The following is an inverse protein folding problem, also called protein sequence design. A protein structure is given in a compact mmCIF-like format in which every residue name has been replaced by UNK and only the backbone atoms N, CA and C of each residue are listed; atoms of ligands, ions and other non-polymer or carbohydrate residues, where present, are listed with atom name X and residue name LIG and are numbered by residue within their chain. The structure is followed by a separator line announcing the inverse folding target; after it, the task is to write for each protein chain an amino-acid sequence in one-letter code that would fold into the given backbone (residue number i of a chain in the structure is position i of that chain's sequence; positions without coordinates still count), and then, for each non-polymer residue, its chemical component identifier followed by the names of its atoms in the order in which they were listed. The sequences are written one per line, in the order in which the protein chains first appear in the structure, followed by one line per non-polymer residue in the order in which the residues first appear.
data_IF_942930411818
#
_entry.id   IF_942930411818
#
_cell.length_a   1.000
_cell.length_b   1.000
_cell.length_c   1.000
_cell.angle_alpha   90.00
_cell.angle_beta   90.00
_cell.angle_gamma   90.00
#
_symmetry.space_group_name_H-M   'P 1'
#
loop_
_entity.id
_entity.type
_entity.pdbx_description
1 polymer ?
#
# COMPACT_ATOMS: atom_id res chain seq x y z
N UNK A 1 -28.37 -7.82 8.39
CA UNK A 1 -26.79 -8.49 9.11
C UNK A 1 -26.07 -9.68 8.51
N UNK A 2 -25.20 -9.97 7.49
CA UNK A 2 -24.64 -11.22 6.88
C UNK A 2 -23.38 -11.30 8.10
N UNK A 3 -23.21 -12.17 8.57
CA UNK A 3 -22.38 -12.84 9.30
C UNK A 3 -21.20 -13.33 8.58
N UNK A 4 -19.91 -13.37 8.87
CA UNK A 4 -18.93 -13.63 7.99
C UNK A 4 -18.24 -14.93 8.99
N UNK A 5 -18.92 -16.71 8.22
CA UNK A 5 -18.53 -17.66 9.25
C UNK A 5 -17.14 -17.90 8.34
N UNK A 6 -16.36 -18.13 9.48
CA UNK A 6 -14.74 -18.82 9.38
C UNK A 6 -15.28 -20.36 9.17
N UNK A 7 -15.33 -21.03 8.30
CA UNK A 7 -15.15 -22.81 8.26
C UNK A 7 -14.02 -22.66 8.33
N UNK A 8 -14.03 -23.11 9.78
CA UNK A 8 -12.91 -24.08 10.18
C UNK A 8 -13.38 -26.05 10.01
N UNK A 9 -12.99 -26.47 9.24
CA UNK A 9 -13.18 -27.85 9.50
C UNK A 9 -12.23 -29.10 9.85
N UNK A 10 -12.25 -29.46 11.14
CA UNK A 10 -11.63 -30.17 11.56
C UNK A 10 -11.84 -31.53 10.84
N UNK A 11 -10.60 -31.97 10.06
CA UNK A 11 -11.42 -33.37 9.12
C UNK A 11 -10.32 -34.21 9.87
N UNK A 12 -10.77 -35.20 10.60
CA UNK A 12 -9.81 -36.31 11.04
C UNK A 12 -10.35 -37.55 9.92
N UNK A 13 -9.79 -37.29 9.33
CA UNK A 13 -9.12 -39.12 8.74
C UNK A 13 -8.16 -39.45 7.92
N UNK A 14 -7.66 -40.84 8.30
CA UNK A 14 -6.89 -41.38 7.55
C UNK A 14 -5.87 -41.30 6.03
N UNK A 15 -5.23 -41.03 6.12
CA UNK A 15 -3.86 -41.38 5.01
C UNK A 15 -4.01 -41.02 3.76
N UNK A 16 -5.52 -42.09 3.01
CA UNK A 16 -5.91 -41.52 1.49
C UNK A 16 -6.58 -40.88 1.07
N UNK A 17 -7.39 -40.01 1.89
CA UNK A 17 -8.18 -38.87 1.59
C UNK A 17 -7.22 -37.63 1.52
N UNK A 18 -6.57 -37.73 2.44
CA UNK A 18 -5.72 -36.19 2.65
C UNK A 18 -4.57 -36.11 0.87
N UNK A 19 -4.31 -37.06 0.33
CA UNK A 19 -3.78 -36.86 -1.33
C UNK A 19 -5.16 -36.80 -2.36
N UNK A 20 -6.35 -36.46 -2.02
CA UNK A 20 -7.35 -36.73 -2.77
C UNK A 20 -8.07 -34.95 -2.36
N UNK A 21 -8.19 -34.73 -1.15
CA UNK A 21 -7.96 -33.24 -0.94
C UNK A 21 -6.92 -32.30 -1.20
N UNK A 22 -5.59 -33.01 -0.91
CA UNK A 22 -4.54 -32.09 -1.40
C UNK A 22 -4.79 -31.76 -2.67
N UNK A 23 -5.08 -32.89 -3.85
CA UNK A 23 -5.18 -32.42 -5.05
C UNK A 23 -6.18 -31.68 -5.48
N UNK A 24 -7.36 -31.68 -4.67
CA UNK A 24 -8.66 -30.36 -5.09
C UNK A 24 -7.92 -29.34 -4.06
N UNK A 25 -7.25 -28.81 -3.30
CA UNK A 25 -6.38 -28.22 -2.41
C UNK A 25 -5.76 -27.39 -3.41
N UNK A 26 -4.91 -28.09 -4.29
CA UNK A 26 -3.84 -27.83 -5.03
C UNK A 26 -4.64 -27.11 -6.52
N UNK A 27 -5.59 -27.57 -6.85
CA UNK A 27 -6.10 -27.14 -8.16
C UNK A 27 -7.35 -25.52 -7.38
N UNK A 28 -7.79 -25.63 -6.54
CA UNK A 28 -8.15 -24.71 -6.03
C UNK A 28 -7.36 -23.50 -6.34
N UNK A 29 -6.03 -23.67 -5.43
CA UNK A 29 -5.00 -22.30 -4.86
C UNK A 29 -4.27 -22.27 -6.46
N UNK A 30 -4.35 -23.03 -7.69
CA UNK A 30 -4.01 -22.72 -8.94
C UNK A 30 -4.79 -21.81 -9.93
N UNK A 31 -5.71 -22.21 -9.69
CA UNK A 31 -7.47 -21.26 -10.02
C UNK A 31 -7.61 -20.41 -9.40
N UNK A 32 -6.87 -19.68 -8.33
CA UNK A 32 -7.09 -18.76 -7.45
C UNK A 32 -6.13 -17.95 -7.59
N UNK A 33 -5.06 -18.69 -8.62
CA UNK A 33 -3.83 -17.58 -8.88
C UNK A 33 -3.97 -15.95 -9.76
N UNK A 34 -3.63 -15.24 -9.31
CA UNK A 34 -4.33 -14.05 -10.52
C UNK A 34 -3.91 -13.89 -11.51
N UNK A 35 -2.74 -14.58 -12.13
CA UNK A 35 -2.65 -14.84 -13.39
C UNK A 35 -3.78 -15.37 -14.15
N UNK A 36 -3.98 -16.41 -13.40
CA UNK A 36 -5.63 -17.11 -14.13
C UNK A 36 -7.38 -16.08 -13.72
N UNK A 37 -7.33 -15.62 -12.49
CA UNK A 37 -8.45 -14.61 -12.33
C UNK A 37 -8.06 -13.83 -13.80
N UNK A 38 -7.08 -13.38 -13.84
CA UNK A 38 -6.81 -11.70 -15.14
C UNK A 38 -7.01 -12.48 -15.95
N UNK A 39 -6.32 -13.54 -16.48
CA UNK A 39 -6.77 -14.10 -17.80
C UNK A 39 -8.07 -14.08 -18.51
N UNK A 40 -9.03 -14.48 -17.09
CA UNK A 40 -10.54 -14.27 -17.79
C UNK A 40 -11.09 -13.11 -17.74
N UNK A 41 -10.73 -11.58 -16.89
CA UNK A 41 -11.47 -10.73 -16.96
C UNK A 41 -10.21 -9.58 -16.42
N UNK A 42 -9.00 -9.05 -17.14
CA UNK A 42 -7.79 -8.38 -17.20
C UNK A 42 -8.55 -6.96 -16.72
N UNK A 43 -8.55 -6.79 -15.18
CA UNK A 43 -8.28 -5.07 -14.80
C UNK A 43 -7.54 -4.70 -16.13
N UNK A 44 -7.46 -2.90 -16.40
CA UNK A 44 -6.50 -2.65 -17.24
C UNK A 44 -5.41 -2.27 -16.03
N UNK A 45 -3.94 -2.28 -17.02
CA UNK A 45 -3.09 -1.73 -15.91
C UNK A 45 -3.00 -0.63 -15.46
N UNK A 46 -3.26 0.11 -16.56
CA UNK A 46 -3.62 1.82 -16.42
C UNK A 46 -3.85 2.08 -15.40
N UNK A 47 -3.35 2.79 -14.69
CA UNK A 47 -4.02 3.64 -13.50
C UNK A 47 -3.83 4.78 -13.73
N UNK A 48 -5.21 5.42 -12.95
CA UNK A 48 -5.56 6.66 -13.13
C UNK A 48 -5.28 7.29 -10.88
N UNK A 49 -4.67 8.47 -11.10
CA UNK A 49 -4.94 9.44 -9.68
C UNK A 49 -5.60 10.35 -9.41
N UNK A 50 -6.54 10.13 -8.63
CA UNK A 50 -7.73 10.89 -8.48
C UNK A 50 -7.18 11.99 -6.94
N UNK A 51 -6.95 13.14 -7.17
CA UNK A 51 -6.68 13.63 -5.72
C UNK A 51 -7.44 14.50 -5.26
N UNK A 52 -7.86 14.62 -3.44
CA UNK A 52 -8.96 15.20 -3.44
C UNK A 52 -8.47 16.64 -3.59
N UNK A 53 -9.43 17.69 -3.22
CA UNK A 53 -9.41 19.67 -3.21
C UNK A 53 -8.86 19.43 -2.26
N UNK A 54 -8.69 19.14 -0.85
CA UNK A 54 -7.75 19.43 -0.21
C UNK A 54 -6.61 19.37 -0.22
N UNK A 55 -6.18 18.83 -1.38
CA UNK A 55 -4.52 18.52 -1.89
C UNK A 55 -4.09 20.17 -2.49
N UNK A 56 -5.13 20.47 -3.33
CA UNK A 56 -4.64 21.75 -3.81
C UNK A 56 -5.32 23.13 -3.16
N UNK A 57 -5.24 22.86 -2.24
CA UNK A 57 -5.51 24.08 -1.32
C UNK A 57 -4.05 25.27 -0.88
N UNK A 58 -3.24 23.71 -1.39
CA UNK A 58 -1.81 24.10 -1.74
C UNK A 58 -0.62 24.15 -2.73
N UNK A 59 0.15 24.83 -3.65
CA UNK A 59 0.61 24.38 -4.25
C UNK A 59 1.92 23.43 -4.01
N UNK A 60 2.58 23.47 -2.66
CA UNK A 60 3.50 22.24 -1.79
C UNK A 60 2.87 21.11 -1.66
N UNK A 61 2.01 21.49 -0.87
CA UNK A 61 0.61 19.98 -0.28
C UNK A 61 0.54 19.40 -1.81
N UNK A 62 0.33 19.92 -3.19
CA UNK A 62 -0.17 19.52 -4.26
C UNK A 62 1.00 18.55 -4.96
N UNK A 63 2.21 19.29 -4.57
CA UNK A 63 2.99 18.79 -4.92
C UNK A 63 3.84 17.48 -4.21
N UNK A 64 4.14 17.44 -2.97
CA UNK A 64 4.41 16.36 -2.22
C UNK A 64 3.54 14.99 -2.31
N UNK A 65 2.09 15.56 -2.55
CA UNK A 65 0.80 14.31 -3.40
C UNK A 65 0.81 13.79 -4.18
N UNK A 66 1.39 15.11 -5.41
CA UNK A 66 1.97 13.76 -6.66
C UNK A 66 2.92 13.34 -7.26
N UNK A 67 4.23 13.61 -5.71
CA UNK A 67 5.24 12.61 -5.93
C UNK A 67 5.17 11.47 -4.94
N UNK A 68 4.11 11.48 -3.97
CA UNK A 68 3.32 10.20 -3.24
C UNK A 68 3.18 9.15 -4.06
N UNK A 69 1.71 9.73 -4.45
CA UNK A 69 1.21 9.01 -5.87
C UNK A 69 2.02 8.15 -7.18
N UNK A 70 3.16 8.86 -7.20
CA UNK A 70 3.92 8.67 -8.04
C UNK A 70 4.90 7.62 -7.77
N UNK A 71 5.40 8.33 -6.50
CA UNK A 71 6.28 6.79 -5.91
C UNK A 71 5.95 5.58 -5.89
N UNK A 72 4.46 5.68 -5.46
CA UNK A 72 3.13 4.24 -5.35
C UNK A 72 3.57 3.52 -7.03
N UNK A 73 3.12 4.54 -8.15
CA UNK A 73 3.17 3.46 -9.13
C UNK A 73 4.26 3.07 -9.59
N UNK A 74 5.48 3.79 -9.52
CA UNK A 74 6.81 3.99 -9.85
C UNK A 74 7.04 2.07 -8.92
N UNK A 75 7.29 2.16 -7.61
CA UNK A 75 6.92 0.87 -7.27
C UNK A 75 6.26 -0.58 -7.54
N UNK A 76 4.95 0.16 -7.81
CA UNK A 76 4.06 -0.92 -8.74
C UNK A 76 4.69 -1.46 -9.92
N UNK A 77 5.63 -0.67 -10.56
CA UNK A 77 5.69 -0.85 -12.05
C UNK A 77 6.87 -1.99 -12.00
N UNK A 78 7.77 -1.55 -11.03
CA UNK A 78 9.41 -2.27 -10.75
C UNK A 78 9.08 -3.52 -10.04
N UNK A 79 8.35 -3.54 -9.16
CA UNK A 79 8.35 -5.01 -8.10
C UNK A 79 7.22 -6.09 -8.52
N UNK A 80 6.46 -5.62 -9.23
CA UNK A 80 4.89 -6.29 -9.77
C UNK A 80 4.64 -6.43 -11.37
N UNK A 81 4.27 -7.84 -11.44
CA UNK A 81 4.83 -8.51 -12.83
C UNK A 81 3.05 -8.03 -13.52
N UNK A 82 3.10 -7.86 -14.84
CA UNK A 82 1.90 -6.88 -15.93
C UNK A 82 0.61 -7.99 -15.60
N UNK A 83 0.35 -9.42 -14.76
CA UNK A 83 -0.67 -9.53 -14.62
C UNK A 83 -1.45 -9.98 -13.31
N UNK A 84 -0.09 -9.04 -11.94
CA UNK A 84 -0.81 -8.83 -10.89
C UNK A 84 -0.93 -7.55 -11.11
N UNK A 85 -0.23 -6.42 -11.82
CA UNK A 85 -0.73 -4.92 -11.69
C UNK A 85 -2.35 -5.20 -12.58
N UNK A 86 -2.95 -6.10 -13.78
CA UNK A 86 -3.67 -6.25 -14.46
C UNK A 86 -4.99 -7.12 -13.40
N UNK A 87 -4.17 -7.39 -12.02
CA UNK A 87 -5.76 -8.08 -11.08
C UNK A 87 -6.07 -6.84 -9.90
N UNK A 88 -5.33 -5.60 -9.67
CA UNK A 88 -6.04 -4.50 -9.08
C UNK A 88 -4.66 -3.41 -8.44
N UNK A 89 -4.72 -2.56 -7.93
CA UNK A 89 -4.35 -2.09 -6.68
C UNK A 89 -3.36 -2.64 -5.62
N UNK A 90 -2.56 -2.71 -5.50
CA UNK A 90 -1.73 -3.68 -4.07
C UNK A 90 -2.07 -2.78 -3.41
N UNK A 91 -3.04 -2.10 -3.15
CA UNK A 91 -3.26 -1.42 -1.69
C UNK A 91 -2.65 -2.41 -0.61
N UNK A 92 -2.87 -3.61 -0.29
CA UNK A 92 -2.77 -3.91 1.14
C UNK A 92 -1.15 -4.06 1.15
N UNK A 93 -0.64 -4.01 0.62
CA UNK A 93 1.17 -4.24 0.31
C UNK A 93 1.32 -3.26 1.32
N UNK A 94 2.49 -3.67 2.28
CA UNK A 94 3.44 -2.62 3.29
C UNK A 94 4.36 -1.82 2.34
N UNK A 95 5.07 -2.39 1.72
CA UNK A 95 5.94 -1.93 0.45
C UNK A 95 5.17 -0.60 -0.22
N UNK A 96 4.13 -0.93 -1.16
CA UNK A 96 3.39 0.01 -1.78
C UNK A 96 3.03 1.32 -1.13
N UNK A 97 2.59 0.94 0.45
CA UNK A 97 2.34 2.46 1.33
C UNK A 97 3.76 3.01 2.11
N UNK A 98 4.56 2.36 2.61
CA UNK A 98 5.44 3.06 2.08
C UNK A 98 6.80 3.61 1.21
N UNK A 99 6.56 3.53 0.10
CA UNK A 99 6.73 3.71 -1.51
C UNK A 99 6.33 5.46 -1.35
N UNK A 100 4.63 5.33 -1.01
CA UNK A 100 4.05 6.72 -1.16
C UNK A 100 4.66 7.67 0.25
N UNK A 101 5.11 7.46 1.31
CA UNK A 101 5.86 7.98 2.75
C UNK A 101 6.91 9.00 1.72
N UNK A 102 7.62 7.53 1.25
CA UNK A 102 9.24 8.00 0.69
C UNK A 102 8.55 9.12 -0.03
N UNK A 103 8.24 8.91 -0.91
CA UNK A 103 7.42 10.00 -2.03
C UNK A 103 6.96 11.30 -1.25
N UNK A 104 6.42 11.68 -0.51
CA UNK A 104 6.50 12.52 0.39
C UNK A 104 7.63 13.38 1.07
N UNK A 105 8.34 12.67 1.71
CA UNK A 105 9.51 13.40 1.83
C UNK A 105 11.03 13.72 0.93
N UNK A 106 10.86 12.38 -0.13
CA UNK A 106 12.22 12.98 -0.85
C UNK A 106 12.09 13.63 -2.16
N UNK A 107 10.20 14.29 -2.61
CA UNK A 107 10.19 15.47 -3.27
C UNK A 107 11.02 17.02 -2.46
N UNK A 108 10.89 16.80 -0.92
CA UNK A 108 11.96 18.11 -0.11
C UNK A 108 12.97 18.05 -0.14
N UNK A 109 13.36 16.89 -0.17
CA UNK A 109 15.23 16.88 -0.24
C UNK A 109 15.61 16.90 -1.32
N UNK A 110 15.33 16.11 -2.12
CA UNK A 110 16.00 15.95 -3.57
C UNK A 110 15.68 17.35 -5.01
N UNK A 111 14.09 17.71 -4.83
CA UNK A 111 13.79 18.41 -5.84
C UNK A 111 13.37 19.97 -5.86
N UNK A 112 13.66 20.28 -4.11
CA UNK A 112 12.96 21.95 -3.84
C UNK A 112 13.34 22.13 -2.33
N UNK A 113 14.52 22.46 -2.34
CA UNK A 113 15.50 22.86 -1.10
C UNK A 113 15.24 24.00 -0.03
N UNK A 114 13.98 24.78 -0.71
CA UNK A 114 14.05 26.48 -0.46
C UNK A 114 12.91 25.52 1.05
N UNK A 115 13.49 26.62 1.75
CA UNK A 115 12.71 26.69 2.98
C UNK A 115 11.28 27.14 2.55
N UNK A 116 9.94 25.76 3.21
CA UNK A 116 8.85 26.19 3.00
C UNK A 116 8.74 27.70 3.34
N UNK A 117 7.97 28.39 2.99
CA UNK A 117 7.73 29.90 4.29
C UNK A 117 7.24 29.98 5.18
N UNK A 118 7.74 29.68 6.15
CA UNK A 118 6.75 29.54 7.69
C UNK A 118 5.67 30.52 7.48
N UNK A 119 4.71 29.65 7.70
CA UNK A 119 3.04 29.70 7.16
C UNK A 119 2.32 28.57 7.07
N UNK A 120 2.90 27.88 5.81
CA UNK A 120 1.95 26.53 5.80
C UNK A 120 1.86 25.29 7.11
N UNK A 121 1.51 25.68 8.33
CA UNK A 121 1.76 24.83 9.13
C UNK A 121 1.41 23.20 9.50
N UNK A 122 0.56 23.14 8.18
CA UNK A 122 0.15 21.39 7.79
C UNK A 122 1.17 20.65 7.32
N UNK A 123 1.67 21.47 6.30
CA UNK A 123 2.55 20.92 5.10
C UNK A 123 3.77 20.63 5.41
N UNK A 124 4.23 21.27 6.79
CA UNK A 124 5.62 21.14 7.55
C UNK A 124 5.54 20.34 8.90
N UNK A 125 4.12 20.31 9.34
CA UNK A 125 4.38 19.40 10.20
C UNK A 125 4.36 17.91 9.60
N UNK A 126 3.10 17.98 8.65
CA UNK A 126 2.92 16.25 7.54
C UNK A 126 4.83 15.70 7.24
N UNK A 127 5.37 16.47 6.64
CA UNK A 127 6.84 15.96 5.94
C UNK A 127 7.92 16.00 7.45
N UNK A 128 7.63 16.80 8.40
CA UNK A 128 8.03 16.55 9.77
C UNK A 128 8.49 15.41 10.13
N UNK A 129 6.74 15.37 10.60
CA UNK A 129 6.57 13.70 10.76
C UNK A 129 7.05 12.35 10.23
N UNK A 130 6.61 12.52 9.10
CA UNK A 130 6.90 11.22 8.27
C UNK A 130 8.47 11.02 8.03
N UNK A 131 9.13 12.44 8.18
CA UNK A 131 10.93 12.03 7.98
C UNK A 131 11.47 11.98 9.51
N UNK A 132 10.83 12.30 10.34
CA UNK A 132 11.18 11.79 11.85
C UNK A 132 10.77 10.21 11.75
N UNK A 133 9.57 9.83 11.67
CA UNK A 133 9.09 8.69 11.64
C UNK A 133 9.81 7.23 10.65
N UNK A 134 10.48 8.19 10.07
CA UNK A 134 11.45 7.20 9.25
C UNK A 134 12.68 7.14 9.12
N UNK A 135 13.48 8.29 9.64
CA UNK A 135 14.79 8.78 10.48
C UNK A 135 14.70 7.21 12.14
N UNK A 136 13.63 7.19 12.45
CA UNK A 136 13.90 6.75 13.76
C UNK A 136 13.31 5.25 13.48
N UNK A 137 13.22 4.99 12.51
CA UNK A 137 12.92 3.13 12.12
C UNK A 137 11.43 2.55 12.49
N UNK A 138 10.81 3.74 12.78
CA UNK A 138 9.52 2.97 12.82
C UNK A 138 8.16 3.34 11.67
N UNK A 139 8.37 3.63 10.45
CA UNK A 139 7.26 3.87 9.66
C UNK A 139 6.42 2.73 8.96
N UNK A 140 7.14 1.72 9.70
CA UNK A 140 6.05 0.20 9.30
C UNK A 140 5.50 -0.29 9.86
N UNK A 141 6.04 -0.02 11.49
CA UNK A 141 4.66 -0.21 12.41
C UNK A 141 3.46 0.99 12.80
N UNK A 142 4.17 1.93 12.05
CA UNK A 142 2.99 3.48 12.07
C UNK A 142 1.93 2.47 10.74
N UNK A 143 2.50 2.64 9.96
CA UNK A 143 1.37 1.98 8.80
C UNK A 143 0.76 0.66 9.32
N UNK A 144 1.47 -0.64 10.01
CA UNK A 144 0.48 -1.03 10.25
C UNK A 144 -0.18 -0.78 10.99
N UNK A 145 0.12 0.16 11.91
CA UNK A 145 -1.41 0.44 13.18
C UNK A 145 -2.31 1.54 12.41
N UNK A 146 -2.27 2.61 11.50
CA UNK A 146 -2.88 3.46 10.41
C UNK A 146 -3.96 2.60 9.43
N UNK A 147 -3.91 1.47 8.95
CA UNK A 147 -4.24 0.04 8.67
C UNK A 147 -4.59 -1.02 9.43
N UNK A 148 -4.79 -0.59 10.91
CA UNK A 148 -5.84 -1.92 11.27
C UNK A 148 -4.58 -3.26 11.56
N UNK A 149 -3.64 -3.36 11.10
CA UNK A 149 -2.54 -4.07 11.23
C UNK A 149 -2.66 -5.30 9.77
N UNK A 150 -3.44 -4.47 9.03
CA UNK A 150 -4.19 -5.36 7.63
C UNK A 150 -3.35 -5.53 6.50
N UNK A 151 -1.93 -5.04 7.02
CA UNK A 151 -0.55 -4.78 5.49
C UNK A 151 -0.53 -5.76 5.65
N UNK A 152 0.38 -6.19 4.41
CA UNK A 152 1.07 -7.96 4.38
C UNK A 152 2.67 -7.07 3.91
N UNK A 153 3.46 -7.75 4.95
CA UNK A 153 4.91 -6.99 5.01
C UNK A 153 5.70 -8.10 4.15
N UNK A 154 6.90 -7.40 3.60
CA UNK A 154 7.86 -8.14 2.98
C UNK A 154 8.08 -9.56 3.62
N UNK A 155 8.57 -10.30 3.38
CA UNK A 155 9.20 -11.85 3.11
C UNK A 155 10.32 -12.08 4.21
N UNK A 156 9.79 -12.43 5.74
CA UNK A 156 11.26 -12.38 6.38
C UNK A 156 10.94 -10.74 7.37
N UNK A 157 10.35 -9.75 6.68
CA UNK A 157 9.98 -8.55 7.88
C UNK A 157 10.11 -8.91 9.16
N UNK A 158 10.82 -7.61 9.99
CA UNK A 158 10.77 -8.09 11.38
C UNK A 158 10.39 -7.02 12.33
N UNK A 159 9.48 -6.53 12.73
CA UNK A 159 8.75 -5.12 13.74
C UNK A 159 8.73 -5.18 14.89
N UNK A 160 9.53 -3.97 14.91
CA UNK A 160 9.69 -3.33 16.72
C UNK A 160 8.27 -2.95 17.35
N UNK A 161 7.29 -3.37 17.81
CA UNK A 161 6.19 -3.04 18.15
C UNK A 161 6.45 -2.18 19.68
N UNK A 162 7.27 -2.62 20.45
CA UNK A 162 7.60 -2.45 21.96
C UNK A 162 8.39 -1.35 21.29
N UNK A 163 9.71 -0.80 20.70
CA UNK A 163 10.15 -0.09 20.70
C UNK A 163 9.16 1.31 19.57
N UNK A 164 8.15 0.76 19.00
CA UNK A 164 7.60 1.85 18.30
C UNK A 164 6.43 2.44 19.49
N UNK A 165 5.92 1.43 20.38
CA UNK A 165 4.70 2.04 21.32
C UNK A 165 5.30 3.21 22.64
N UNK A 166 6.75 2.71 23.24
CA UNK A 166 7.47 3.49 23.40
C UNK A 166 7.95 5.16 23.10
N UNK A 167 8.48 4.84 22.12
CA UNK A 167 8.48 5.99 20.82
C UNK A 167 6.86 7.22 20.43
N UNK A 168 6.49 6.05 20.61
CA UNK A 168 4.68 6.71 20.70
C UNK A 168 4.70 8.24 22.08
N UNK A 169 4.78 6.99 23.01
CA UNK A 169 4.88 8.00 24.16
C UNK A 169 5.34 9.86 24.61
N UNK A 170 7.00 9.39 23.76
CA UNK A 170 7.64 10.70 23.79
C UNK A 170 7.37 11.22 22.44
N UNK A 171 6.43 11.35 21.41
CA UNK A 171 6.06 11.60 20.35
C UNK A 171 4.66 11.75 19.78
N UNK A 172 4.30 12.88 20.46
CA UNK A 172 2.76 13.20 20.16
C UNK A 172 2.36 13.73 18.23
N UNK A 173 1.56 12.75 18.38
CA UNK A 173 0.95 13.18 16.66
C UNK A 173 -0.36 13.98 16.94
N UNK A 174 0.28 15.47 17.00
CA UNK A 174 -1.16 16.45 16.87
C UNK A 174 -1.83 16.78 15.88
N UNK A 175 -1.79 16.00 14.85
CA UNK A 175 -2.18 16.63 13.68
C UNK A 175 -2.57 14.80 12.88
N UNK A 176 -3.75 15.51 12.35
CA UNK A 176 -4.62 14.20 11.32
C UNK A 176 -4.22 13.84 10.28
N UNK A 177 -3.18 12.99 10.38
CA UNK A 177 -2.22 11.96 9.37
C UNK A 177 -3.44 11.03 8.41
N UNK A 178 -4.37 10.82 9.23
CA UNK A 178 -5.29 9.30 8.46
C UNK A 178 -5.61 10.38 6.82
N UNK A 179 -6.29 11.58 6.56
CA UNK A 179 -6.74 12.36 5.34
C UNK A 179 -5.56 11.98 4.74
N UNK A 180 -6.59 10.84 3.33
CA UNK A 180 -5.97 10.45 2.24
C UNK A 180 -5.97 11.50 1.36
N UNK A 181 -4.77 12.19 1.04
CA UNK A 181 -5.27 13.31 -0.05
C UNK A 181 -4.86 12.80 -1.81
N UNK A 182 -5.02 11.37 -2.00
CA UNK A 182 -5.50 10.82 -3.16
C UNK A 182 -5.94 9.28 -2.99
N UNK A 183 -6.41 8.69 -4.40
CA UNK A 183 -6.31 7.63 -4.41
C UNK A 183 -5.87 7.05 -6.06
N UNK A 184 -5.70 5.89 -5.67
CA UNK A 184 -4.83 5.56 -7.47
C UNK A 184 -5.98 4.00 -7.95
N UNK A 185 -6.25 4.13 -8.88
CA UNK A 185 -7.44 3.57 -9.41
C UNK A 185 -7.53 2.72 -10.93
N UNK A 186 -7.56 1.23 -11.10
CA UNK A 186 -7.13 1.14 -12.42
C UNK A 186 -8.52 1.67 -13.30
N UNK A 187 -8.05 1.79 -14.50
CA UNK A 187 -8.78 2.74 -15.42
C UNK A 187 -10.23 1.89 -16.21
N UNK A 188 -10.38 1.66 -16.72
CA UNK A 188 -12.15 1.29 -17.68
C UNK A 188 -11.53 0.97 -18.74
N UNK A 189 -10.26 1.30 -18.75
CA UNK A 189 -9.48 0.26 -20.33
C UNK A 189 -9.34 -0.67 -20.48
N UNK A 190 -10.32 -1.65 -21.31
CA UNK A 190 -9.71 -3.01 -21.54
C UNK A 190 -8.19 -3.11 -22.32
N UNK A 191 -7.41 -3.71 -21.81
CA UNK A 191 -6.15 -4.15 -21.54
C UNK A 191 -5.82 -5.01 -22.64
N UNK A 192 -5.24 -5.39 -23.70
CA UNK A 192 -4.56 -6.52 -24.32
C UNK A 192 -3.12 -7.22 -23.80
N UNK A 193 -3.31 -8.20 -23.24
CA UNK A 193 -1.67 -8.46 -21.75
C UNK A 193 -0.87 -9.55 -23.06
N UNK A 194 -1.47 -9.76 -24.13
CA UNK A 194 -0.80 -10.51 -25.10
C UNK A 194 0.29 -9.98 -25.58
N UNK A 195 0.59 -8.64 -25.38
CA UNK A 195 1.43 -7.25 -26.04
C UNK A 195 2.29 -6.91 -25.37
N UNK A 196 3.44 -7.22 -25.56
CA UNK A 196 4.89 -6.79 -24.66
C UNK A 196 4.72 -5.21 -24.39
N UNK A 197 5.40 -4.57 -23.33
CA UNK A 197 5.74 -3.37 -23.20
C UNK A 197 6.35 -2.97 -23.89
#
# INVERSE_FOLDING_TARGET
MPGFGFFISEISQKGNDTLALDKIHDKFLKDLQPEKIVENNPLTRYSNIHYAPAAARDTVLLRITMASATNKLKWIYKNMDKYERASGIPGTLLDFQMAGINGFIDYKTEKNPRSIKEGNFTVDQLISFFTKLRNDGFTDEYLMEQYDYLLSPPENHQFDYEGYKKWKLSNSIDYNVAKKYYIIVNSRKKTDLSKDE
#
